data_IF_025488739668
#
_entry.id   IF_025488739668
#
_cell.length_a   1.000
_cell.length_b   1.000
_cell.length_c   1.000
_cell.angle_alpha   90.00
_cell.angle_beta   90.00
_cell.angle_gamma   90.00
#
_symmetry.space_group_name_H-M   'P 1'
#
loop_
_entity.id
_entity.type
_entity.pdbx_description
1 polymer ?
#
# COMPACT_ATOMS: atom_id res chain seq x y z
N UNK A 1 16.90 -16.63 8.41
CA UNK A 1 16.93 -16.25 9.14
C UNK A 1 16.11 -16.30 10.06
N UNK A 2 16.31 -16.09 11.63
CA UNK A 2 15.96 -16.01 12.74
C UNK A 2 14.72 -15.38 13.03
N UNK A 3 15.03 -14.16 12.76
CA UNK A 3 13.86 -12.87 13.26
C UNK A 3 12.99 -12.93 11.61
N UNK A 4 11.93 -12.63 11.77
CA UNK A 4 10.69 -12.34 10.62
C UNK A 4 11.54 -10.27 10.07
N UNK A 5 11.34 -10.33 8.83
CA UNK A 5 11.28 -9.28 8.63
C UNK A 5 10.27 -8.51 8.65
N UNK A 6 10.08 -7.39 8.99
CA UNK A 6 8.63 -6.14 9.44
C UNK A 6 8.29 -5.89 8.10
N UNK A 7 9.18 -5.39 7.07
CA UNK A 7 8.46 -5.15 6.04
C UNK A 7 7.89 -5.99 4.78
N UNK A 8 7.05 -5.51 4.30
CA UNK A 8 6.19 -6.41 3.15
C UNK A 8 7.60 -5.83 1.65
N UNK A 9 8.37 -7.16 1.31
CA UNK A 9 9.35 -6.88 0.50
C UNK A 9 8.69 -6.69 -0.86
N UNK A 10 7.30 -7.31 -0.97
CA UNK A 10 6.73 -7.18 -2.53
C UNK A 10 6.19 -5.89 -2.38
N UNK A 11 5.42 -5.22 -2.01
CA UNK A 11 5.37 -3.94 -1.72
C UNK A 11 6.57 -2.39 -1.99
N UNK A 12 7.41 -3.11 -1.22
CA UNK A 12 8.64 -1.72 -1.16
C UNK A 12 9.47 -1.94 -2.44
N UNK A 13 9.46 -3.71 -3.45
CA UNK A 13 10.46 -3.32 -4.69
C UNK A 13 9.38 -3.19 -5.49
N UNK A 14 7.97 -3.06 -5.35
CA UNK A 14 7.04 -2.69 -6.49
C UNK A 14 6.82 -1.65 -7.07
N UNK A 15 7.05 -0.63 -5.58
CA UNK A 15 6.74 0.91 -5.38
C UNK A 15 8.09 1.26 -6.00
N UNK A 16 9.38 1.12 -5.34
CA UNK A 16 10.86 1.08 -5.86
C UNK A 16 10.84 1.30 -7.25
N UNK A 17 10.56 -0.06 -8.25
CA UNK A 17 10.07 0.11 -9.47
C UNK A 17 9.34 1.13 -10.19
N UNK A 18 8.08 1.67 -9.38
CA UNK A 18 7.49 2.75 -10.40
C UNK A 18 8.11 3.91 -9.88
N UNK A 19 8.61 4.49 -8.59
CA UNK A 19 9.39 5.72 -8.32
C UNK A 19 10.38 5.63 -9.36
N UNK A 20 11.43 4.90 -9.06
CA UNK A 20 12.58 4.77 -10.38
C UNK A 20 11.90 5.02 -11.63
N UNK A 21 11.06 4.33 -12.13
CA UNK A 21 10.56 4.88 -13.61
C UNK A 21 9.99 5.83 -13.90
N UNK A 22 9.40 6.43 -12.79
CA UNK A 22 8.70 7.58 -13.03
C UNK A 22 10.02 8.67 -12.97
N UNK A 23 11.27 8.82 -12.14
CA UNK A 23 11.71 9.38 -11.99
C UNK A 23 12.86 9.47 -13.36
N UNK A 24 13.06 8.42 -14.06
CA UNK A 24 13.35 8.26 -15.62
C UNK A 24 12.37 9.09 -16.18
N UNK A 25 10.99 9.60 -16.63
CA UNK A 25 10.47 9.89 -16.93
C UNK A 25 9.88 9.00 -18.53
N UNK A 26 9.84 7.64 -18.15
CA UNK A 26 9.56 6.48 -18.58
C UNK A 26 7.87 6.69 -18.77
N UNK A 27 7.40 6.03 -19.94
CA UNK A 27 5.84 5.74 -20.04
C UNK A 27 5.11 4.93 -18.66
N UNK A 28 4.41 6.35 -17.73
CA UNK A 28 3.88 5.17 -16.92
C UNK A 28 2.91 4.26 -17.13
N UNK A 29 3.40 2.64 -16.83
CA UNK A 29 2.69 1.47 -16.69
C UNK A 29 1.59 0.97 -16.14
N UNK A 30 0.51 0.17 -16.16
CA UNK A 30 -0.91 -0.25 -15.93
C UNK A 30 0.04 -1.25 -14.62
N UNK A 31 -0.70 -1.10 -13.42
CA UNK A 31 -0.50 -2.10 -12.02
C UNK A 31 -1.84 -2.20 -11.53
N UNK A 32 -1.88 -3.66 -11.07
CA UNK A 32 -3.28 -4.38 -10.80
C UNK A 32 -2.24 -5.69 -10.16
N UNK A 33 -2.03 -5.51 -8.93
CA UNK A 33 -1.67 -7.05 -7.81
C UNK A 33 -1.99 -7.02 -6.49
N UNK A 34 -2.40 -8.43 -6.15
CA UNK A 34 -3.12 -8.67 -5.31
C UNK A 34 -2.45 -9.13 -4.38
N UNK A 35 -2.04 -9.67 -2.73
CA UNK A 35 -0.79 -9.67 -2.42
C UNK A 35 -1.30 -10.21 -0.46
N UNK A 36 -0.96 -11.22 -0.29
CA UNK A 36 -0.92 -11.67 1.19
C UNK A 36 0.11 -11.14 2.17
N UNK A 37 -0.09 -11.34 3.38
CA UNK A 37 1.00 -11.24 4.62
C UNK A 37 0.38 -11.94 5.70
N UNK A 38 1.23 -11.79 6.54
CA UNK A 38 0.92 -12.84 7.93
C UNK A 38 -0.46 -12.11 8.59
N UNK A 39 -1.31 -13.18 9.80
CA UNK A 39 -2.56 -12.87 10.27
C UNK A 39 -3.79 -12.19 9.01
N UNK A 40 -3.55 -13.02 7.93
CA UNK A 40 -4.82 -12.88 7.01
C UNK A 40 -4.92 -12.17 6.43
N UNK A 41 -3.77 -10.77 6.48
CA UNK A 41 -3.79 -9.70 5.85
C UNK A 41 -3.58 -9.48 4.48
N UNK A 42 -4.54 -9.04 3.83
CA UNK A 42 -4.74 -8.63 2.64
C UNK A 42 -4.13 -6.98 1.75
N UNK A 43 -3.42 -7.19 0.54
CA UNK A 43 -2.91 -5.74 0.15
C UNK A 43 -3.33 -5.89 -0.93
N UNK A 44 -3.51 -4.52 -1.89
CA UNK A 44 -3.84 -4.68 -3.19
C UNK A 44 -3.30 -3.03 -3.55
N UNK A 45 -2.41 -3.39 -5.00
CA UNK A 45 -1.66 -2.01 -5.64
C UNK A 45 -2.65 -2.44 -7.01
N UNK A 46 -2.69 -0.77 -7.23
CA UNK A 46 -4.19 -0.72 -7.94
C UNK A 46 -3.25 0.89 -9.03
N UNK A 47 -3.84 1.20 -9.70
CA UNK A 47 -4.26 2.54 -10.62
C UNK A 47 -5.57 3.21 -10.16
N UNK A 48 -5.11 4.18 -9.68
CA UNK A 48 -6.66 4.85 -9.19
C UNK A 48 -7.43 5.56 -10.38
N UNK A 49 -8.73 4.57 -10.44
CA UNK A 49 -9.60 4.94 -11.43
C UNK A 49 -8.69 5.05 -13.02
N UNK A 50 -7.86 3.97 -13.27
CA UNK A 50 -7.14 3.52 -14.13
C UNK A 50 -5.73 4.58 -14.69
N UNK A 51 -5.79 5.58 -13.66
CA UNK A 51 -4.72 7.01 -13.75
C UNK A 51 -3.14 5.84 -13.40
N UNK A 52 -2.42 5.88 -14.58
CA UNK A 52 -1.27 5.20 -14.92
C UNK A 52 -0.10 5.95 -14.13
N UNK A 53 -0.31 7.22 -13.85
CA UNK A 53 0.51 8.19 -12.96
C UNK A 53 -0.14 7.97 -11.28
N UNK A 54 -0.86 7.36 -11.17
CA UNK A 54 -1.11 7.55 -9.69
C UNK A 54 -1.95 5.87 -9.48
N UNK A 55 -0.66 5.44 -8.64
CA UNK A 55 -0.77 4.19 -7.12
C UNK A 55 -0.87 4.44 -6.11
N UNK A 56 -2.21 3.50 -6.17
CA UNK A 56 -2.73 2.98 -4.73
C UNK A 56 -2.05 1.73 -4.28
N UNK A 57 -1.98 2.01 -2.46
CA UNK A 57 -1.82 0.65 -2.08
C UNK A 57 -3.06 0.64 -0.71
N UNK A 58 -3.85 -0.73 -0.87
CA UNK A 58 -5.06 -0.77 -0.04
C UNK A 58 -4.78 -1.65 0.86
N UNK A 59 -4.86 -1.65 1.76
CA UNK A 59 -4.85 -3.06 2.92
C UNK A 59 -5.95 -3.14 3.58
N UNK A 60 -6.30 -4.64 3.85
CA UNK A 60 -7.63 -5.19 4.32
C UNK A 60 -6.85 -6.29 5.54
N UNK A 61 -7.78 -6.04 6.75
CA UNK A 61 -7.17 -6.79 7.57
C UNK A 61 -8.92 -7.06 8.34
N UNK A 62 -9.10 -7.95 9.07
CA UNK A 62 -10.20 -8.41 9.09
C UNK A 62 -10.49 -8.24 10.94
N UNK A 63 -9.45 -7.56 11.47
CA UNK A 63 -10.16 -7.05 12.91
C UNK A 63 -9.45 -5.65 13.03
N UNK A 64 -9.29 -4.64 11.76
CA UNK A 64 -9.36 -3.34 11.45
C UNK A 64 -10.33 -2.43 12.61
N UNK A 65 -11.23 -2.49 12.70
CA UNK A 65 -12.49 -1.94 13.53
C UNK A 65 -12.05 -2.08 15.32
N UNK A 66 -11.12 -2.65 15.43
CA UNK A 66 -10.65 -3.07 16.97
C UNK A 66 -9.67 -2.38 17.22
N UNK A 67 -8.80 -2.10 15.65
CA UNK A 67 -7.78 -1.12 16.11
C UNK A 67 -8.25 0.33 15.91
N UNK A 68 -9.00 0.60 15.03
CA UNK A 68 -9.32 1.77 14.96
C UNK A 68 -10.17 2.53 16.16
N UNK A 69 -10.75 1.38 17.45
CA UNK A 69 -10.85 1.43 18.52
C UNK A 69 -10.03 1.96 19.74
N UNK A 70 -9.05 1.71 19.72
CA UNK A 70 -7.51 2.30 19.84
C UNK A 70 -6.76 3.35 19.45
N UNK A 71 -7.35 4.02 18.60
CA UNK A 71 -6.79 5.41 17.61
C UNK A 71 -5.97 4.87 16.80
N UNK A 72 -5.99 3.82 15.85
CA UNK A 72 -5.26 3.32 14.85
C UNK A 72 -5.21 4.98 13.75
N UNK A 73 -6.33 5.38 13.19
CA UNK A 73 -6.93 6.09 12.19
C UNK A 73 -5.67 7.55 12.60
N UNK A 74 -6.03 8.08 13.76
CA UNK A 74 -4.82 8.89 14.24
C UNK A 74 -3.30 8.95 13.81
N UNK A 75 -2.66 7.92 14.15
CA UNK A 75 -1.61 7.62 13.73
C UNK A 75 -1.22 7.18 12.82
N UNK A 76 -2.36 6.46 11.44
CA UNK A 76 -2.12 6.62 10.00
C UNK A 76 -2.34 7.85 9.47
N UNK A 77 -2.74 9.03 9.96
CA UNK A 77 -3.13 10.36 9.36
C UNK A 77 -1.68 10.73 10.32
N UNK A 78 -0.99 10.38 10.90
CA UNK A 78 0.37 11.04 11.24
C UNK A 78 1.39 10.59 10.87
N UNK A 79 1.37 9.46 10.18
CA UNK A 79 2.54 8.56 9.70
C UNK A 79 2.26 9.03 7.64
N UNK A 80 1.30 8.83 7.33
CA UNK A 80 0.83 9.21 5.91
C UNK A 80 0.45 10.33 5.47
N UNK A 81 0.05 10.94 6.37
CA UNK A 81 -0.62 12.86 6.09
C UNK A 81 -1.02 12.70 4.83
N UNK A 82 -0.91 13.48 3.90
CA UNK A 82 -1.49 13.88 2.39
C UNK A 82 -1.54 12.83 1.87
N UNK A 83 -0.51 11.48 1.62
CA UNK A 83 -0.83 10.19 1.07
C UNK A 83 -2.07 9.26 1.38
N UNK A 84 -2.19 9.76 2.28
CA UNK A 84 -3.26 8.42 3.22
C UNK A 84 -4.97 8.87 2.34
N UNK A 85 -5.66 8.38 1.74
CA UNK A 85 -6.85 8.47 0.89
C UNK A 85 -8.20 7.65 1.66
N UNK A 86 -8.98 8.37 0.81
CA UNK A 86 -9.99 7.25 1.44
C UNK A 86 -10.35 5.41 0.59
N UNK A 87 -10.61 4.81 1.30
CA UNK A 87 -10.33 3.63 1.40
C UNK A 87 -10.86 2.93 0.34
N UNK A 88 -10.16 1.95 -0.28
CA UNK A 88 -11.21 1.51 -1.64
C UNK A 88 -12.08 0.63 -1.21
N UNK A 89 -12.98 1.14 -2.47
CA UNK A 89 -14.39 0.13 -2.26
C UNK A 89 -14.54 -0.55 -2.47
#
# INVERSE_FOLDING_TARGET
MILLEINNRIIEETLTVKYKNALARLKPESIDVTLADFDGVLFHISNVNGDKTKVRVSISLKFYKQLEEHGADELLKRVYGPLLTEPES
#
